data_IF_139819048660
#
_entry.id   IF_139819048660
#
_cell.length_a   1.000
_cell.length_b   1.000
_cell.length_c   1.000
_cell.angle_alpha   90.00
_cell.angle_beta   90.00
_cell.angle_gamma   90.00
#
_symmetry.space_group_name_H-M   'P 1'
#
loop_
_entity.id
_entity.type
_entity.pdbx_description
1 polymer ?
#
# COMPACT_ATOMS: atom_id res chain seq x y z
N UNK A 1 23.47 -26.22 -6.07
CA UNK A 1 22.22 -25.30 -4.80
C UNK A 1 22.11 -24.33 -5.61
N UNK A 2 23.39 -23.57 -5.91
CA UNK A 2 22.84 -22.42 -6.01
C UNK A 2 21.76 -21.94 -7.26
N UNK A 3 21.55 -22.90 -8.42
CA UNK A 3 20.50 -22.99 -9.82
C UNK A 3 19.03 -22.68 -8.98
N UNK A 4 18.70 -24.25 -8.06
CA UNK A 4 17.45 -24.21 -6.92
C UNK A 4 17.48 -23.16 -6.32
N UNK A 5 18.42 -22.64 -5.65
CA UNK A 5 17.74 -21.42 -4.67
C UNK A 5 16.97 -20.58 -5.90
N UNK A 6 18.02 -19.93 -6.55
CA UNK A 6 17.37 -18.97 -7.99
C UNK A 6 16.56 -19.13 -8.48
N UNK A 7 16.38 -20.16 -8.95
CA UNK A 7 15.11 -20.88 -8.86
C UNK A 7 13.54 -20.69 -8.43
N UNK A 8 14.07 -21.02 -7.31
CA UNK A 8 12.50 -21.20 -6.06
C UNK A 8 12.37 -19.74 -5.63
N UNK A 9 14.01 -18.61 -5.77
CA UNK A 9 13.12 -17.11 -5.15
C UNK A 9 12.63 -16.44 -6.11
N UNK A 10 13.17 -16.57 -7.50
CA UNK A 10 12.08 -16.16 -9.05
C UNK A 10 10.90 -16.47 -8.88
N UNK A 11 9.98 -17.99 -8.46
CA UNK A 11 8.87 -18.37 -8.51
C UNK A 11 8.01 -17.76 -7.18
N UNK A 12 8.75 -17.55 -6.02
CA UNK A 12 8.50 -16.75 -4.95
C UNK A 12 8.02 -15.75 -5.15
N UNK A 13 9.26 -15.04 -5.71
CA UNK A 13 9.14 -13.41 -5.85
C UNK A 13 7.75 -13.42 -7.18
N UNK A 14 7.42 -14.31 -8.51
CA UNK A 14 6.57 -13.81 -9.10
C UNK A 14 5.03 -14.16 -8.54
N UNK A 15 4.95 -15.10 -7.89
CA UNK A 15 4.13 -15.43 -7.19
C UNK A 15 3.16 -14.32 -5.69
N UNK A 16 4.61 -13.83 -5.39
CA UNK A 16 4.49 -12.31 -4.80
C UNK A 16 4.11 -11.50 -5.36
N UNK A 17 4.40 -11.02 -6.38
CA UNK A 17 4.08 -10.09 -7.23
C UNK A 17 2.69 -10.01 -7.80
N UNK A 18 2.17 -11.29 -8.49
CA UNK A 18 1.25 -11.33 -9.22
C UNK A 18 0.00 -11.13 -7.58
N UNK A 19 0.01 -11.69 -6.57
CA UNK A 19 -0.48 -11.47 -5.74
C UNK A 19 -0.74 -9.88 -5.04
N UNK A 20 0.06 -9.08 -4.98
CA UNK A 20 -0.03 -7.87 -5.10
C UNK A 20 -0.66 -6.77 -6.27
N UNK A 21 -0.06 -7.26 -6.99
CA UNK A 21 -0.68 -6.86 -8.27
C UNK A 21 -2.58 -6.94 -8.47
N UNK A 22 -3.06 -8.03 -8.15
CA UNK A 22 -4.49 -8.46 -7.97
C UNK A 22 -5.35 -7.85 -6.63
N UNK A 23 -4.09 -7.50 -5.68
CA UNK A 23 -4.88 -7.16 -4.00
C UNK A 23 -4.92 -5.54 -4.47
N UNK A 24 -3.87 -4.65 -4.95
CA UNK A 24 -4.21 -3.36 -5.30
C UNK A 24 -5.40 -3.03 -6.32
N UNK A 25 -5.34 -4.19 -6.94
CA UNK A 25 -6.03 -3.60 -9.00
C UNK A 25 -7.66 -3.80 -7.78
N UNK A 26 -7.71 -4.49 -6.96
CA UNK A 26 -9.09 -4.71 -6.29
C UNK A 26 -9.16 -3.73 -5.58
N UNK A 27 -8.63 -3.46 -4.58
CA UNK A 27 -8.37 -1.93 -3.81
C UNK A 27 -8.71 -0.55 -4.43
N UNK A 28 -7.93 -0.51 -5.74
CA UNK A 28 -8.07 0.26 -6.98
C UNK A 28 -9.29 0.41 -7.00
N UNK A 29 -9.94 -0.49 -7.67
CA UNK A 29 -11.16 -0.78 -8.09
C UNK A 29 -12.29 -0.43 -6.92
N UNK A 30 -12.53 -0.55 -5.41
CA UNK A 30 -13.22 -0.23 -3.79
C UNK A 30 -12.76 1.81 -4.24
N UNK A 31 -11.59 1.76 -4.10
CA UNK A 31 -11.39 3.00 -4.42
C UNK A 31 -12.62 3.73 -5.36
N UNK A 32 -12.41 3.80 -6.78
CA UNK A 32 -12.85 4.23 -8.11
C UNK A 32 -14.54 4.44 -7.48
N UNK A 33 -15.26 2.95 -7.15
CA UNK A 33 -16.67 2.53 -7.04
C UNK A 33 -16.94 3.89 -5.92
N UNK A 34 -16.26 4.18 -4.96
CA UNK A 34 -16.05 5.49 -3.92
C UNK A 34 -16.00 6.71 -4.21
N UNK A 35 -15.18 6.76 -5.45
CA UNK A 35 -15.41 7.85 -5.97
C UNK A 35 -13.93 8.95 -5.77
N UNK A 36 -13.28 7.69 -5.16
CA UNK A 36 -11.79 8.76 -4.47
C UNK A 36 -10.64 8.58 -6.15
N UNK A 37 -11.08 7.83 -6.72
CA UNK A 37 -10.44 7.87 -8.13
C UNK A 37 -11.44 7.89 -9.45
N UNK A 38 -10.86 8.14 -10.93
CA UNK A 38 -11.55 8.10 -11.72
C UNK A 38 -12.45 6.91 -12.13
N UNK A 39 -13.60 7.35 -12.66
CA UNK A 39 -14.90 6.31 -12.62
C UNK A 39 -14.27 5.03 -13.85
N UNK A 40 -13.90 5.37 -14.39
CA UNK A 40 -13.00 4.80 -15.54
C UNK A 40 -12.44 3.17 -15.05
N UNK A 41 -11.39 3.26 -13.85
CA UNK A 41 -11.06 2.47 -13.51
C UNK A 41 -12.42 1.73 -12.37
N UNK A 42 -12.96 1.97 -12.42
CA UNK A 42 -14.12 1.16 -11.80
C UNK A 42 -14.69 0.29 -12.41
N UNK A 43 -13.88 -0.22 -14.18
CA UNK A 43 -14.90 -0.82 -15.04
C UNK A 43 -14.44 -2.74 -14.50
N UNK A 44 -15.58 -2.90 -14.76
CA UNK A 44 -15.17 -4.96 -14.58
C UNK A 44 -15.34 -4.97 -15.94
N UNK A 45 -14.73 -5.99 -16.67
CA UNK A 45 -14.96 -6.77 -17.78
C UNK A 45 -15.99 -7.80 -17.72
N UNK A 46 -16.96 -7.80 -18.77
CA UNK A 46 -18.04 -8.15 -19.12
C UNK A 46 -18.36 -9.85 -18.90
N UNK A 47 -17.36 -10.51 -19.23
CA UNK A 47 -17.37 -11.90 -19.33
C UNK A 47 -16.22 -12.68 -17.75
N UNK A 48 -15.42 -11.95 -17.81
CA UNK A 48 -13.96 -12.64 -17.12
C UNK A 48 -14.48 -11.91 -14.77
N UNK A 49 -15.01 -10.72 -15.24
CA UNK A 49 -15.77 -9.73 -14.08
C UNK A 49 -14.29 -9.41 -13.41
N UNK A 50 -13.50 -9.61 -14.04
CA UNK A 50 -12.06 -8.80 -13.30
C UNK A 50 -12.17 -7.08 -13.59
N UNK A 51 -11.57 -6.39 -12.80
CA UNK A 51 -11.08 -4.80 -12.53
C UNK A 51 -10.02 -4.50 -14.01
N UNK A 52 -10.01 -5.00 -15.09
CA UNK A 52 -9.47 -4.60 -16.25
C UNK A 52 -8.43 -3.90 -16.27
N UNK A 53 -9.16 -2.00 -16.21
CA UNK A 53 -8.32 -1.10 -16.55
C UNK A 53 -7.82 -0.31 -14.43
N UNK A 54 -8.23 -1.24 -13.63
CA UNK A 54 -7.28 -1.29 -12.64
C UNK A 54 -6.18 -1.99 -12.76
N UNK A 55 -6.43 -3.28 -13.03
CA UNK A 55 -5.37 -4.34 -13.33
C UNK A 55 -3.74 -4.05 -14.21
N UNK A 56 -4.33 -3.31 -15.41
CA UNK A 56 -3.75 -2.95 -16.21
C UNK A 56 -3.17 -1.58 -15.83
N UNK A 57 -3.67 -0.35 -15.27
CA UNK A 57 -2.96 0.74 -14.67
C UNK A 57 -1.83 0.30 -13.57
N UNK A 58 -2.47 -0.76 -12.97
CA UNK A 58 -1.41 -1.16 -11.66
C UNK A 58 -0.06 -2.11 -12.21
N UNK A 59 -0.71 -2.67 -13.08
CA UNK A 59 0.51 -3.66 -13.86
C UNK A 59 1.44 -2.27 -14.67
N UNK A 60 1.85 -1.69 -15.47
CA UNK A 60 1.90 -0.64 -16.37
C UNK A 60 2.31 0.35 -15.06
N UNK A 61 2.08 0.75 -13.79
CA UNK A 61 2.89 1.80 -13.37
C UNK A 61 3.59 0.64 -12.19
N UNK A 62 3.98 -0.37 -11.61
CA UNK A 62 5.03 -1.58 -11.20
C UNK A 62 5.81 -1.81 -12.24
N UNK A 63 5.66 -1.63 -14.12
CA UNK A 63 6.36 -2.16 -14.88
C UNK A 63 7.57 -0.55 -14.60
N UNK A 64 6.50 0.40 -14.81
CA UNK A 64 7.58 1.46 -14.67
C UNK A 64 8.52 1.70 -14.04
N UNK A 65 7.90 1.63 -12.70
CA UNK A 65 8.71 1.85 -11.05
C UNK A 65 10.00 0.76 -11.11
N UNK A 66 9.29 -0.41 -11.32
CA UNK A 66 10.35 -1.48 -11.49
C UNK A 66 11.88 -1.39 -12.83
N UNK A 67 11.52 -0.58 -13.48
CA UNK A 67 12.41 -0.29 -14.71
C UNK A 67 13.18 1.28 -13.80
N UNK A 68 12.85 2.05 -13.64
CA UNK A 68 13.40 3.85 -13.47
C UNK A 68 13.74 3.39 -11.92
N UNK A 69 13.77 2.86 -10.48
CA UNK A 69 13.84 2.70 -9.38
C UNK A 69 14.93 1.76 -8.94
N UNK A 70 15.77 2.90 -8.34
CA UNK A 70 17.15 2.03 -7.77
C UNK A 70 16.01 0.64 -6.71
N UNK A 71 16.66 -0.69 -6.91
CA UNK A 71 16.15 -1.69 -5.49
C UNK A 71 16.51 -1.26 -4.10
N UNK A 72 17.69 -0.24 -3.64
CA UNK A 72 18.06 -0.70 -2.60
C UNK A 72 16.85 1.15 -2.21
N UNK A 73 16.26 1.45 -2.61
CA UNK A 73 15.84 2.97 -2.56
C UNK A 73 14.40 2.34 -2.49
N UNK A 74 13.99 1.69 -3.44
CA UNK A 74 12.38 0.97 -3.36
C UNK A 74 12.03 -0.08 -1.95
N UNK A 75 13.60 -0.38 -1.31
CA UNK A 75 13.03 -1.27 -0.39
C UNK A 75 12.94 -0.58 0.37
N UNK A 76 13.35 0.40 1.20
CA UNK A 76 13.68 1.67 2.08
C UNK A 76 12.34 2.46 1.99
N UNK A 77 12.17 2.46 0.91
CA UNK A 77 10.50 3.47 1.12
C UNK A 77 9.60 2.73 0.91
N UNK A 78 9.49 1.40 0.52
CA UNK A 78 8.31 0.50 0.90
C UNK A 78 8.48 -0.11 2.46
N UNK A 79 9.80 -0.58 2.81
CA UNK A 79 9.49 -0.29 4.60
C UNK A 79 9.19 0.69 4.96
N UNK A 80 9.63 1.43 5.04
CA UNK A 80 9.00 3.02 5.80
C UNK A 80 6.80 3.33 5.35
N UNK A 81 6.97 2.66 4.13
CA UNK A 81 5.16 2.88 4.00
C UNK A 81 4.33 1.65 4.43
N UNK A 82 4.82 0.69 4.99
CA UNK A 82 4.47 -0.35 5.18
C UNK A 82 4.43 -0.13 6.77
N UNK A 83 5.70 0.33 7.20
CA UNK A 83 5.76 0.73 8.72
C UNK A 83 4.66 1.96 8.86
N UNK A 84 4.56 3.01 8.43
CA UNK A 84 3.54 3.93 8.62
C UNK A 84 2.29 3.26 8.84
N UNK A 85 1.70 2.37 7.63
CA UNK A 85 0.44 1.47 7.40
C UNK A 85 -0.04 0.57 8.67
N UNK A 86 1.28 0.19 9.07
CA UNK A 86 1.03 -0.54 10.35
C UNK A 86 0.72 0.55 11.85
N UNK A 87 1.78 1.02 11.76
CA UNK A 87 1.57 2.77 12.60
C UNK A 87 -0.18 3.35 12.93
N UNK A 88 -0.65 3.25 11.28
CA UNK A 88 -1.88 4.19 11.45
C UNK A 88 -3.11 2.80 12.05
N UNK A 89 -2.38 1.51 11.72
CA UNK A 89 -3.76 0.47 11.74
C UNK A 89 -3.56 0.06 13.69
N UNK A 90 -2.31 0.63 14.19
CA UNK A 90 -2.48 0.22 15.66
C UNK A 90 -3.20 1.26 15.99
N UNK A 91 -2.43 2.75 15.54
CA UNK A 91 -3.47 3.91 16.23
C UNK A 91 -5.30 3.73 16.12
N UNK A 92 -5.54 3.11 15.04
CA UNK A 92 -6.79 3.08 14.70
C UNK A 92 -7.31 1.96 15.28
N UNK A 93 -6.87 0.62 15.41
CA UNK A 93 -7.40 -0.25 16.65
C UNK A 93 -7.62 0.25 18.00
N UNK A 94 -7.39 1.84 18.54
CA UNK A 94 -7.49 2.35 19.70
C UNK A 94 -8.93 2.82 19.55
N UNK A 95 -9.49 2.94 18.64
CA UNK A 95 -11.04 3.63 18.34
C UNK A 95 -11.93 2.87 18.41
N UNK A 96 -11.83 1.08 18.63
CA UNK A 96 -12.45 0.18 18.10
C UNK A 96 -13.07 -0.13 19.74
N UNK A 97 -14.32 -0.52 19.80
CA UNK A 97 -15.03 -0.79 21.11
C UNK A 97 -15.41 -2.35 21.25
N UNK A 98 -15.04 -2.92 22.37
CA UNK A 98 -14.89 -4.30 22.75
C UNK A 98 -15.73 -5.02 22.41
N UNK A 99 -17.20 -4.52 21.85
CA UNK A 99 -18.15 -5.15 21.06
C UNK A 99 -17.49 -5.89 19.89
N UNK A 100 -16.39 -4.99 19.11
CA UNK A 100 -16.00 -5.24 17.53
C UNK A 100 -14.32 -5.70 17.82
N UNK A 101 -14.42 -6.14 19.22
CA UNK A 101 -13.57 -7.53 18.87
C UNK A 101 -11.74 -6.19 19.65
N UNK A 102 -11.73 -5.86 20.35
CA UNK A 102 -10.99 -4.56 21.18
C UNK A 102 -9.64 -5.61 21.56
N UNK A 103 -8.41 -5.70 20.68
CA UNK A 103 -7.12 -5.94 21.05
C UNK A 103 -6.91 -5.44 22.66
N UNK A 104 -5.90 -6.09 23.71
CA UNK A 104 -5.62 -5.98 24.60
C UNK A 104 -4.88 -4.36 24.28
N UNK A 105 -4.99 -3.24 25.13
CA UNK A 105 -4.07 -1.95 24.79
C UNK A 105 -2.82 -2.00 24.58
N UNK A 106 -2.01 -3.08 25.05
CA UNK A 106 -0.89 -2.83 25.25
C UNK A 106 -0.19 -3.32 23.97
N UNK A 107 -1.16 -4.20 23.28
CA UNK A 107 -0.44 -4.28 21.81
C UNK A 107 -0.60 -3.59 20.89
N UNK A 108 -1.27 -2.44 20.50
CA UNK A 108 -1.42 -1.52 19.61
C UNK A 108 -0.05 -0.46 19.89
N UNK A 109 -0.46 -0.46 21.58
CA UNK A 109 1.06 0.25 21.79
C UNK A 109 2.20 -0.08 21.49
N UNK A 110 2.35 -1.14 22.27
CA UNK A 110 3.71 -1.90 21.34
C UNK A 110 4.25 -1.99 20.03
N UNK A 111 3.04 -2.00 19.27
CA UNK A 111 3.06 -2.07 17.94
C UNK A 111 3.41 -0.60 17.35
N UNK A 112 2.95 0.36 17.60
CA UNK A 112 2.59 1.52 17.23
C UNK A 112 4.33 2.24 17.03
N UNK A 113 4.69 2.03 18.72
CA UNK A 113 6.12 2.51 19.33
C UNK A 113 6.92 1.43 18.29
N UNK A 114 7.01 0.17 18.04
CA UNK A 114 8.08 -0.67 17.11
C UNK A 114 8.09 -0.07 16.02
N UNK A 115 6.59 0.27 15.44
CA UNK A 115 6.50 0.91 14.09
C UNK A 115 7.56 2.25 13.97
N UNK A 116 7.25 2.88 14.97
CA UNK A 116 7.99 4.69 15.33
C UNK A 116 9.41 4.25 15.46
N UNK A 117 9.93 3.40 16.23
CA UNK A 117 11.49 2.83 16.82
C UNK A 117 12.17 3.05 15.22
N UNK A 118 11.46 1.38 14.32
CA UNK A 118 11.72 0.85 13.19
C UNK A 118 12.24 2.14 12.42
N UNK A 119 10.97 3.05 11.78
CA UNK A 119 10.73 3.88 11.05
C UNK A 119 12.20 5.21 11.43
N UNK A 120 12.08 5.24 12.76
CA UNK A 120 13.46 6.53 12.85
C UNK A 120 14.85 5.63 12.15
N UNK A 121 15.07 4.62 12.63
CA UNK A 121 16.53 3.74 12.36
C UNK A 121 16.66 3.68 10.58
N UNK A 122 15.47 4.00 10.02
CA UNK A 122 15.91 3.75 8.06
C UNK A 122 16.43 4.97 7.80
N UNK A 123 16.96 4.49 6.46
CA UNK A 123 17.70 5.61 6.00
C UNK A 123 17.08 7.16 5.90
N UNK A 124 17.62 8.35 5.86
CA UNK A 124 16.62 10.04 5.87
C UNK A 124 16.53 9.95 4.69
N UNK A 125 16.86 9.59 4.00
CA UNK A 125 16.23 9.57 2.17
C UNK A 125 15.19 8.73 1.89
N UNK A 126 14.66 8.06 2.58
CA UNK A 126 13.79 6.78 2.32
C UNK A 126 12.69 7.21 3.29
N UNK A 127 13.12 8.08 4.54
CA UNK A 127 12.23 8.22 5.45
C UNK A 127 11.67 9.41 5.06
N UNK A 128 12.11 10.46 4.47
CA UNK A 128 12.10 11.92 3.60
C UNK A 128 11.00 11.35 2.31
N UNK A 129 11.55 10.50 1.70
CA UNK A 129 10.63 10.25 0.47
C UNK A 129 9.15 10.03 0.87
N UNK A 130 9.35 8.87 1.49
CA UNK A 130 7.90 8.46 1.96
C UNK A 130 7.11 9.32 2.82
N UNK A 131 7.28 10.00 3.84
CA UNK A 131 6.64 10.96 4.26
C UNK A 131 6.38 12.11 2.74
N UNK A 132 7.10 12.38 2.39
CA UNK A 132 6.97 13.50 1.30
C UNK A 132 5.54 12.88 0.57
N UNK A 133 5.75 11.43 -0.13
CA UNK A 133 4.76 11.03 -0.81
C UNK A 133 3.30 10.75 0.29
N UNK A 134 3.61 10.32 1.37
CA UNK A 134 2.38 10.42 2.38
C UNK A 134 1.74 11.98 2.72
N UNK A 135 2.43 13.42 2.49
CA UNK A 135 2.25 14.42 2.43
C UNK A 135 1.46 14.63 1.52
N UNK A 136 1.99 14.36 0.42
CA UNK A 136 1.65 14.76 -1.05
C UNK A 136 0.12 13.75 -1.12
N UNK A 137 -0.57 12.86 -0.70
CA UNK A 137 -1.79 12.08 -0.87
C UNK A 137 -2.58 12.60 0.31
N UNK A 138 -2.17 13.17 1.51
CA UNK A 138 -2.84 13.79 2.62
C UNK A 138 -3.18 15.06 1.75
N UNK A 139 -2.18 15.64 1.52
CA UNK A 139 -2.81 16.96 1.06
C UNK A 139 -4.11 16.95 -0.46
N UNK A 140 -3.87 16.00 -1.61
CA UNK A 140 -4.34 16.05 -2.75
C UNK A 140 -5.76 15.38 -1.89
N UNK A 141 -6.16 14.69 -1.31
CA UNK A 141 -6.93 13.90 -0.35
C UNK A 141 -7.65 15.47 0.35
N UNK A 142 -7.34 16.22 1.14
CA UNK A 142 -7.94 17.49 1.74
C UNK A 142 -8.26 18.08 0.34
N UNK A 143 -7.73 19.05 -0.91
CA UNK A 143 -8.25 19.17 -1.54
C UNK A 143 -9.35 19.12 -2.42
N UNK A 144 -9.25 17.96 -2.38
CA UNK A 144 -10.52 16.51 -3.23
C UNK A 144 -11.53 16.91 -2.12
N UNK A 145 -11.57 16.51 -0.91
CA UNK A 145 -12.60 16.93 0.10
C UNK A 145 -13.62 17.97 -0.10
N UNK A 146 -13.54 19.21 -1.04
CA UNK A 146 -14.12 20.40 -0.29
C UNK A 146 -15.40 20.35 -1.63
N UNK A 147 -14.96 19.13 -2.27
CA UNK A 147 -16.46 18.90 -3.64
C UNK A 147 -17.39 17.93 -3.53
N UNK A 148 -17.73 17.39 -2.18
CA UNK A 148 -18.13 16.01 -1.87
C UNK A 148 -19.58 16.28 -0.79
N UNK A 149 -19.45 17.87 -0.28
CA UNK A 149 -21.03 18.20 0.61
C UNK A 149 -21.90 18.98 -0.04
N UNK A 150 -22.04 19.16 -1.34
CA UNK A 150 -22.70 19.87 -2.46
C UNK A 150 -23.44 19.48 -3.20
#
# INVERSE_FOLDING_TARGET
MVPVVRAGAALAALGSLLALVLGVSRTTLAMARDGHLPRTLAAIHPRHRVPHHAEIAVGVTVALLASAVDLRGAIGFSSFAVLVYYAVANASAWTLRVDEGRPPRAVPVVGLLGCLLLAATLPTASVLSGAAVLALGAAVWVIRRPHREA
#
